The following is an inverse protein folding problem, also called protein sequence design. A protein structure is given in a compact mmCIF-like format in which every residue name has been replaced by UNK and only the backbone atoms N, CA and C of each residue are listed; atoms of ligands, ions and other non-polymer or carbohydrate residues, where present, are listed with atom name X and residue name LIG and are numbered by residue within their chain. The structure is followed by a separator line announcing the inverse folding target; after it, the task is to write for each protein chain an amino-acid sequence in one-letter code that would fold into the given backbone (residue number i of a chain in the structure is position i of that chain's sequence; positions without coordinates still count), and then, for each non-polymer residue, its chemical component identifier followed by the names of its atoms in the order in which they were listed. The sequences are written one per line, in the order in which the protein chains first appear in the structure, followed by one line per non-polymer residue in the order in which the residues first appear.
data_IF_343815781966
#
_entry.id   IF_343815781966
#
_cell.length_a   1.000
_cell.length_b   1.000
_cell.length_c   1.000
_cell.angle_alpha   90.00
_cell.angle_beta   90.00
_cell.angle_gamma   90.00
#
_symmetry.space_group_name_H-M   'P 1'
#
loop_
_entity.id
_entity.type
_entity.pdbx_description
1 polymer ?
#
# COMPACT_ATOMS: atom_id res chain seq x y z
N UNK A 1 39.54 -13.99 -9.37
CA UNK A 1 38.55 -15.57 -9.48
C UNK A 1 37.57 -14.86 -8.42
N UNK A 2 36.49 -14.39 -8.21
CA UNK A 2 35.26 -14.80 -8.23
C UNK A 2 34.29 -13.98 -8.85
N UNK A 3 33.78 -14.07 -9.92
CA UNK A 3 32.74 -13.92 -11.50
C UNK A 3 31.35 -13.81 -10.12
N UNK A 4 31.50 -12.82 -9.26
CA UNK A 4 30.14 -12.88 -8.53
C UNK A 4 28.85 -12.47 -9.78
N UNK A 5 28.86 -13.15 -10.52
CA UNK A 5 27.03 -13.24 -11.32
C UNK A 5 26.50 -13.11 -10.37
N UNK A 6 25.86 -12.45 -9.75
CA UNK A 6 24.37 -12.45 -8.92
C UNK A 6 22.91 -12.40 -10.17
N UNK A 7 23.06 -13.69 -10.53
CA UNK A 7 21.74 -14.34 -11.47
C UNK A 7 20.67 -13.34 -10.99
N UNK A 8 20.10 -11.98 -12.25
CA UNK A 8 19.47 -11.55 -11.90
C UNK A 8 18.23 -11.92 -11.55
N UNK A 9 17.45 -12.01 -10.10
CA UNK A 9 16.48 -12.37 -9.13
C UNK A 9 15.49 -12.27 -10.45
N UNK A 10 14.36 -13.71 -10.64
CA UNK A 10 13.21 -13.03 -11.25
C UNK A 10 12.12 -13.64 -10.44
N UNK A 11 11.42 -12.68 -9.70
CA UNK A 11 10.01 -13.20 -8.99
C UNK A 11 9.35 -14.38 -9.77
N UNK A 12 8.45 -15.20 -9.17
CA UNK A 12 7.55 -15.93 -9.27
C UNK A 12 6.84 -15.18 -10.31
N UNK A 13 5.99 -16.07 -11.51
CA UNK A 13 5.09 -15.23 -12.41
C UNK A 13 3.88 -14.98 -11.48
N UNK A 14 3.10 -14.01 -12.27
CA UNK A 14 1.81 -13.41 -11.43
C UNK A 14 0.68 -14.54 -11.67
N UNK A 15 0.05 -15.42 -10.91
CA UNK A 15 -0.74 -15.95 -11.77
C UNK A 15 -2.19 -15.81 -12.15
N UNK A 16 -2.24 -14.36 -11.42
CA UNK A 16 -3.72 -13.73 -11.50
C UNK A 16 -3.41 -12.73 -12.98
N UNK A 17 -1.83 -12.44 -13.46
CA UNK A 17 -1.92 -11.14 -14.60
C UNK A 17 -3.10 -11.67 -15.54
N UNK A 18 -3.61 -13.05 -15.92
CA UNK A 18 -4.58 -13.45 -17.20
C UNK A 18 -5.76 -12.85 -16.94
N UNK A 19 -6.34 -12.73 -15.33
CA UNK A 19 -7.38 -12.02 -15.52
C UNK A 19 -7.53 -10.82 -14.89
N UNK A 20 -6.31 -10.17 -14.74
CA UNK A 20 -6.25 -8.56 -14.62
C UNK A 20 -4.66 -8.41 -14.86
N UNK A 21 -4.60 -7.66 -15.87
CA UNK A 21 -3.27 -7.02 -16.60
C UNK A 21 -2.71 -5.75 -15.15
N UNK A 22 -1.06 -5.65 -15.60
CA UNK A 22 -0.55 -4.84 -14.60
C UNK A 22 -1.24 -3.77 -14.41
N UNK A 23 -1.46 -3.11 -15.10
CA UNK A 23 -2.61 -1.76 -15.63
C UNK A 23 -3.63 -1.68 -14.61
N UNK A 24 -4.62 -2.85 -14.96
CA UNK A 24 -5.96 -3.24 -14.15
C UNK A 24 -5.78 -3.00 -12.87
N UNK A 25 -4.49 -3.34 -12.26
CA UNK A 25 -4.02 -4.17 -10.92
C UNK A 25 -3.46 -2.78 -9.91
N UNK A 26 -2.87 -1.69 -11.02
CA UNK A 26 -2.12 -0.73 -10.25
C UNK A 26 -3.16 0.57 -10.22
N UNK A 27 -4.40 0.20 -11.20
CA UNK A 27 -5.45 0.70 -11.14
C UNK A 27 -6.31 0.90 -10.15
N UNK A 28 -6.32 -0.21 -9.24
CA UNK A 28 -7.33 -0.96 -8.43
C UNK A 28 -6.72 -0.52 -7.28
N UNK A 29 -5.39 -0.53 -6.59
CA UNK A 29 -4.68 0.08 -5.99
C UNK A 29 -4.81 1.69 -5.64
N UNK A 30 -4.78 2.44 -7.16
CA UNK A 30 -5.41 3.51 -7.06
C UNK A 30 -6.67 4.08 -6.90
N UNK A 31 -7.60 3.08 -7.20
CA UNK A 31 -9.04 3.36 -6.78
C UNK A 31 -9.20 3.37 -5.32
N UNK A 32 -8.38 2.27 -4.50
CA UNK A 32 -8.67 2.14 -3.60
C UNK A 32 -8.15 3.24 -2.67
N UNK A 33 -6.99 3.54 -2.36
CA UNK A 33 -6.29 5.17 -2.11
C UNK A 33 -7.43 6.51 -1.98
N UNK A 34 -8.33 6.59 -3.67
CA UNK A 34 -9.04 7.34 -3.85
C UNK A 34 -10.00 7.25 -2.88
N UNK A 35 -10.88 6.36 -3.13
CA UNK A 35 -11.93 6.32 -2.26
C UNK A 35 -12.01 6.18 -0.43
N UNK A 36 -10.51 5.33 0.05
CA UNK A 36 -10.34 5.98 1.31
C UNK A 36 -9.91 7.09 1.87
N UNK A 37 -9.32 7.95 0.69
CA UNK A 37 -8.73 9.70 1.14
C UNK A 37 -9.97 10.47 1.14
N UNK A 38 -10.87 10.05 0.68
CA UNK A 38 -12.22 10.88 0.07
C UNK A 38 -13.10 10.92 1.35
N UNK A 39 -13.13 9.18 1.89
CA UNK A 39 -14.43 9.10 3.00
C UNK A 39 -13.31 9.35 3.81
N UNK A 40 -11.83 9.26 4.35
CA UNK A 40 -11.38 9.29 5.54
C UNK A 40 -11.29 11.06 5.87
N UNK A 41 -11.40 11.84 4.80
CA UNK A 41 -11.04 13.43 4.97
C UNK A 41 -12.99 13.55 5.12
N UNK A 42 -13.97 13.79 5.02
CA UNK A 42 -15.04 13.70 4.71
C UNK A 42 -15.50 13.16 6.39
N UNK A 43 -15.12 12.27 6.82
CA UNK A 43 -14.92 11.58 8.12
C UNK A 43 -14.19 12.60 9.46
N UNK A 44 -13.64 13.31 8.77
CA UNK A 44 -12.50 14.21 9.90
C UNK A 44 -13.08 16.01 9.90
N UNK A 45 -13.73 15.90 8.43
CA UNK A 45 -14.73 16.85 8.56
C UNK A 45 -16.35 17.22 9.29
N UNK A 46 -16.46 16.00 9.62
CA UNK A 46 -18.04 16.02 10.32
C UNK A 46 -19.02 15.50 9.28
N UNK A 47 -18.80 16.22 7.84
CA UNK A 47 -20.06 15.72 6.95
C UNK A 47 -20.78 14.19 6.69
N UNK A 48 -21.79 14.50 7.39
CA UNK A 48 -22.53 12.70 7.53
C UNK A 48 -23.23 12.61 6.09
N UNK A 49 -23.77 14.02 5.86
CA UNK A 49 -24.47 14.46 4.55
C UNK A 49 -23.78 13.62 3.31
N UNK A 50 -22.41 14.40 3.12
CA UNK A 50 -21.48 14.29 2.05
C UNK A 50 -20.65 13.24 2.29
N UNK A 51 -20.59 12.34 3.40
CA UNK A 51 -20.00 10.85 3.45
C UNK A 51 -21.08 9.90 2.92
N UNK A 52 -22.27 10.05 3.41
CA UNK A 52 -23.41 9.20 2.39
C UNK A 52 -23.33 9.20 1.01
N UNK A 53 -23.50 10.43 0.17
CA UNK A 53 -23.10 10.62 -0.98
C UNK A 53 -22.09 9.98 -1.80
N UNK A 54 -20.40 10.16 -1.08
CA UNK A 54 -19.57 9.80 -0.83
C UNK A 54 -19.32 8.14 -1.03
N UNK A 55 -19.91 7.66 -0.02
CA UNK A 55 -20.09 5.99 -0.42
C UNK A 55 -21.14 5.66 -1.17
N UNK A 56 -21.74 6.01 -1.62
CA UNK A 56 -23.09 5.74 -2.34
C UNK A 56 -22.58 5.71 -3.97
N UNK A 57 -21.83 7.28 -4.60
CA UNK A 57 -20.99 7.02 -5.83
C UNK A 57 -19.90 6.25 -5.89
N UNK A 58 -18.58 6.04 -4.66
CA UNK A 58 -18.05 5.50 -5.22
C UNK A 58 -18.47 4.26 -5.28
N UNK A 59 -19.12 3.59 -3.96
CA UNK A 59 -19.67 1.86 -4.36
C UNK A 59 -20.39 1.91 -6.11
N UNK A 60 -20.68 2.97 -6.34
CA UNK A 60 -21.39 2.62 -8.14
C UNK A 60 -20.19 2.59 -8.65
N UNK A 61 -19.15 3.43 -9.16
CA UNK A 61 -18.53 3.85 -9.92
C UNK A 61 -17.14 1.96 -9.83
N UNK A 62 -17.15 1.69 -8.41
CA UNK A 62 -16.37 0.73 -8.44
C UNK A 62 -16.61 -0.20 -9.15
N UNK A 63 -19.09 -0.63 -8.61
CA UNK A 63 -19.20 -1.69 -9.41
C UNK A 63 -19.28 -1.20 -10.75
N UNK A 64 -19.34 -0.23 -11.61
CA UNK A 64 -19.43 -0.07 -13.06
C UNK A 64 -17.80 -0.49 -13.29
N UNK A 65 -17.31 -0.03 -12.94
CA UNK A 65 -15.81 -0.67 -13.12
C UNK A 65 -15.31 -1.88 -12.99
N UNK A 66 -15.71 -2.38 -11.86
CA UNK A 66 -15.44 -4.15 -12.02
C UNK A 66 -16.44 -4.88 -13.23
N UNK A 67 -17.82 -4.48 -13.35
CA UNK A 67 -18.84 -5.29 -14.50
C UNK A 67 -17.80 -4.89 -15.66
N UNK A 68 -17.20 -4.12 -15.98
CA UNK A 68 -16.60 -3.88 -17.34
C UNK A 68 -14.82 -4.69 -17.75
N UNK A 69 -15.18 -5.94 -16.60
CA UNK A 69 -14.22 -6.77 -16.82
C UNK A 69 -14.97 -8.06 -17.96
N UNK A 70 -13.84 -8.46 -18.61
CA UNK A 70 -14.53 -9.79 -19.27
C UNK A 70 -14.82 -10.96 -18.80
N UNK A 71 -15.82 -11.65 -18.32
CA UNK A 71 -16.34 -12.50 -17.51
C UNK A 71 -15.96 -12.73 -16.31
N UNK A 72 -16.97 -13.51 -15.49
CA UNK A 72 -17.07 -13.70 -13.95
C UNK A 72 -15.79 -13.71 -13.43
N UNK A 73 -14.89 -14.71 -13.68
CA UNK A 73 -13.78 -14.31 -12.87
C UNK A 73 -12.56 -13.32 -12.89
N UNK A 74 -12.33 -12.34 -13.88
CA UNK A 74 -12.10 -10.91 -14.01
C UNK A 74 -12.47 -10.25 -13.31
N UNK A 75 -13.79 -10.32 -13.30
CA UNK A 75 -15.06 -9.32 -12.67
C UNK A 75 -14.89 -9.58 -10.61
N UNK A 76 -14.44 -10.99 -10.82
CA UNK A 76 -14.31 -11.19 -9.23
C UNK A 76 -12.97 -10.92 -8.69
N UNK A 77 -12.02 -11.41 -9.51
CA UNK A 77 -10.64 -10.52 -8.98
C UNK A 77 -10.53 -9.18 -8.75
N UNK A 78 -11.55 -8.20 -9.84
CA UNK A 78 -11.35 -6.53 -10.06
C UNK A 78 -12.14 -6.15 -8.08
N UNK A 79 -13.45 -7.13 -8.19
CA UNK A 79 -14.01 -6.87 -6.92
C UNK A 79 -13.03 -7.39 -5.63
N UNK A 80 -12.40 -8.15 -5.75
CA UNK A 80 -11.42 -8.54 -4.62
C UNK A 80 -10.12 -7.86 -4.20
N UNK A 81 -9.77 -7.58 -5.56
CA UNK A 81 -8.43 -6.60 -5.22
C UNK A 81 -9.31 -5.05 -4.71
N UNK A 82 -10.06 -4.24 -5.04
CA UNK A 82 -10.98 -3.03 -4.61
C UNK A 82 -10.84 -3.20 -2.77
N UNK A 83 -11.80 -4.54 -2.85
CA UNK A 83 -12.21 -4.76 -1.10
C UNK A 83 -10.95 -5.14 -0.65
N UNK A 84 -9.81 -5.70 -0.94
CA UNK A 84 -8.89 -5.97 -0.41
C UNK A 84 -7.59 -4.55 0.40
N UNK A 85 -7.94 -3.46 -1.10
CA UNK A 85 -7.30 -2.41 -0.84
C UNK A 85 -8.38 -1.44 -0.16
N UNK A 86 -8.92 -1.41 -0.18
CA UNK A 86 -10.27 -0.47 0.77
C UNK A 86 -10.44 -0.74 2.19
N UNK A 87 -9.81 -2.20 2.90
CA UNK A 87 -9.29 -3.07 3.94
C UNK A 87 -8.29 -2.71 4.61
N UNK A 88 -7.60 -2.94 3.62
CA UNK A 88 -5.82 -2.50 4.04
C UNK A 88 -5.72 -0.99 3.95
N UNK A 89 -6.08 -0.23 3.21
CA UNK A 89 -6.19 1.11 3.73
C UNK A 89 -6.46 1.83 5.48
N UNK A 90 -7.85 1.75 5.54
CA UNK A 90 -8.76 1.17 6.62
C UNK A 90 -7.75 0.66 7.60
N UNK A 91 -7.30 -0.95 7.88
CA UNK A 91 -6.48 -1.45 8.32
C UNK A 91 -5.17 -0.82 9.34
N UNK A 92 -4.29 -0.32 8.49
CA UNK A 92 -3.02 0.56 8.56
C UNK A 92 -3.37 1.95 9.05
N UNK A 93 -4.48 3.09 8.95
CA UNK A 93 -5.06 4.30 9.61
C UNK A 93 -5.46 3.81 11.12
N UNK A 94 -5.95 2.56 11.31
CA UNK A 94 -6.49 2.38 12.70
C UNK A 94 -5.06 1.55 14.03
N UNK A 95 -4.55 1.04 12.86
CA UNK A 95 -3.59 1.08 13.42
C UNK A 95 -2.13 1.95 13.82
N UNK A 96 -2.41 3.01 13.02
CA UNK A 96 -1.39 4.39 13.60
C UNK A 96 -2.15 4.89 13.79
N UNK A 97 -3.08 5.46 13.82
CA UNK A 97 -4.36 6.01 14.66
C UNK A 97 -4.74 5.65 15.98
N UNK A 98 -4.53 4.33 16.36
CA UNK A 98 -5.70 3.23 17.25
C UNK A 98 -6.77 3.39 17.19
N UNK A 99 -7.28 4.05 16.23
CA UNK A 99 -8.76 3.68 15.51
C UNK A 99 -9.28 1.96 16.14
N UNK A 100 -10.72 1.99 16.52
CA UNK A 100 -11.14 0.37 16.63
C UNK A 100 -11.73 0.34 15.18
N UNK A 101 -11.91 1.32 14.69
CA UNK A 101 -12.67 0.81 13.26
C UNK A 101 -12.96 2.38 12.56
N UNK A 102 -13.00 2.36 11.37
CA UNK A 102 -13.54 3.39 10.48
C UNK A 102 -14.91 3.25 9.67
N UNK A 103 -16.30 3.46 10.19
CA UNK A 103 -17.26 2.70 10.49
C UNK A 103 -17.76 3.10 8.44
N UNK A 104 -17.46 4.30 8.26
CA UNK A 104 -17.52 4.66 6.79
C UNK A 104 -16.60 3.77 5.80
N UNK A 105 -15.90 3.41 6.21
CA UNK A 105 -15.06 2.33 4.92
C UNK A 105 -15.80 0.82 5.41
N UNK A 106 -15.74 0.51 6.76
CA UNK A 106 -16.84 -0.72 6.58
C UNK A 106 -18.04 -0.68 5.81
N UNK A 107 -19.12 0.46 6.10
CA UNK A 107 -20.02 1.18 4.92
C UNK A 107 -19.71 0.61 3.71
N UNK A 108 -18.57 1.23 3.29
CA UNK A 108 -18.55 1.05 1.82
C UNK A 108 -18.27 -0.27 1.20
N UNK A 109 -17.40 -0.92 2.03
CA UNK A 109 -17.05 -2.27 1.82
C UNK A 109 -18.06 -3.55 2.43
N UNK A 110 -19.29 -3.02 2.55
CA UNK A 110 -20.64 -3.85 2.72
C UNK A 110 -21.47 -3.18 1.41
N UNK A 111 -21.40 -2.03 0.85
CA UNK A 111 -22.09 -1.35 -0.27
C UNK A 111 -21.63 -2.03 -1.46
N UNK A 112 -20.13 -2.59 -1.27
CA UNK A 112 -19.65 -3.23 -2.54
C UNK A 112 -19.88 -4.80 -2.66
N UNK A 113 -20.37 -4.91 -1.89
CA UNK A 113 -20.46 -6.76 -1.26
C UNK A 113 -22.49 -7.22 -1.67
N UNK A 114 -22.99 -5.87 -1.11
CA UNK A 114 -24.26 -6.21 -1.32
C UNK A 114 -25.22 -6.55 -2.94
N UNK A 115 -25.63 -7.48 -2.88
CA UNK A 115 -26.46 -7.70 -3.93
C UNK A 115 -25.96 -9.14 -4.40
N UNK A 116 -24.59 -9.71 -4.12
CA UNK A 116 -23.92 -10.72 -4.70
C UNK A 116 -24.98 -11.89 -4.43
N UNK A 117 -25.29 -13.13 -5.24
CA UNK A 117 -25.31 -14.03 -5.63
C UNK A 117 -24.32 -15.14 -4.45
N UNK A 118 -24.92 -16.18 -4.02
CA UNK A 118 -23.99 -17.10 -3.67
C UNK A 118 -22.52 -18.15 -4.69
N UNK A 119 -22.91 -17.75 -5.75
CA UNK A 119 -21.91 -17.90 -6.77
C UNK A 119 -20.90 -16.71 -6.38
N UNK A 120 -21.29 -15.28 -6.77
CA UNK A 120 -20.64 -13.72 -7.12
C UNK A 120 -19.70 -14.22 -5.78
N UNK A 121 -20.56 -14.29 -4.57
CA UNK A 121 -19.98 -14.17 -3.11
C UNK A 121 -18.21 -15.36 -3.44
N UNK A 122 -18.77 -16.50 -3.84
CA UNK A 122 -18.21 -17.78 -3.79
C UNK A 122 -16.62 -17.21 -4.68
N UNK A 123 -16.75 -17.10 -5.89
CA UNK A 123 -15.46 -16.26 -6.48
C UNK A 123 -15.17 -15.25 -5.97
N UNK A 124 -15.38 -14.64 -5.42
CA UNK A 124 -14.97 -13.20 -4.51
C UNK A 124 -13.97 -13.71 -3.32
N UNK A 125 -14.46 -14.82 -2.64
CA UNK A 125 -13.57 -15.10 -1.12
C UNK A 125 -12.20 -16.21 -2.01
N UNK A 126 -12.76 -16.77 -3.32
CA UNK A 126 -11.15 -17.61 -3.81
C UNK A 126 -10.75 -16.68 -4.74
N UNK A 127 -10.53 -15.19 -5.35
CA UNK A 127 -10.00 -14.38 -5.79
C UNK A 127 -9.20 -13.82 -4.66
N UNK A 128 -10.11 -13.26 -3.21
CA UNK A 128 -9.36 -12.66 -2.06
C UNK A 128 -8.42 -13.98 -1.86
N UNK A 129 -8.37 -15.07 -1.61
CA UNK A 129 -7.66 -15.97 -1.09
C UNK A 129 -6.53 -16.08 -1.83
N UNK A 130 -6.58 -16.12 -3.38
CA UNK A 130 -5.75 -15.83 -4.24
C UNK A 130 -4.57 -14.70 -3.69
N UNK A 131 -4.85 -13.85 -3.90
CA UNK A 131 -4.06 -12.39 -3.60
C UNK A 131 -3.41 -12.80 -2.57
N UNK A 132 -4.18 -13.02 -1.07
CA UNK A 132 -3.35 -13.43 -0.46
C UNK A 132 -1.83 -14.42 -0.18
N UNK A 133 -2.43 -15.59 -0.58
CA UNK A 133 -1.69 -17.11 -0.92
C UNK A 133 -0.36 -16.69 -1.31
N UNK A 134 -0.26 -16.60 -2.40
CA UNK A 134 0.78 -15.97 -3.33
C UNK A 134 1.37 -14.52 -3.19
N UNK A 135 3.06 -14.86 -2.95
CA UNK A 135 3.56 -13.52 -3.18
C UNK A 135 3.49 -12.77 -4.51
N UNK A 136 3.76 -13.52 -5.30
CA UNK A 136 3.63 -12.84 -6.41
C UNK A 136 2.63 -12.53 -7.14
N UNK A 137 1.13 -12.98 -6.73
CA UNK A 137 -0.01 -13.10 -7.21
C UNK A 137 -0.39 -11.73 -6.85
N UNK A 138 -0.79 -11.07 -7.94
CA UNK A 138 -1.64 -9.13 -8.51
C UNK A 138 0.35 -8.39 -7.41
N UNK A 139 1.08 -8.67 -7.77
CA UNK A 139 2.10 -7.88 -7.46
C UNK A 139 1.73 -6.40 -8.19
N UNK A 140 1.82 -6.38 -8.65
CA UNK A 140 1.77 -4.56 -9.50
C UNK A 140 0.37 -4.07 -8.64
N UNK A 141 -0.13 -4.97 -7.69
CA UNK A 141 -1.32 -4.03 -7.04
C UNK A 141 -0.51 -3.81 -5.62
N UNK A 142 -0.15 -5.03 -5.47
CA UNK A 142 0.44 -4.81 -3.64
C UNK A 142 1.61 -3.84 -3.58
N UNK A 143 2.58 -4.37 -4.36
CA UNK A 143 3.59 -2.80 -4.61
C UNK A 143 2.89 -1.32 -4.62
N UNK A 144 2.42 -1.42 -5.74
CA UNK A 144 1.37 0.23 -5.54
C UNK A 144 0.76 0.46 -4.28
N UNK A 145 -0.27 -0.59 -3.78
CA UNK A 145 -0.87 -0.27 -2.54
C UNK A 145 0.27 0.32 -1.12
N UNK A 146 0.66 -1.02 -0.78
CA UNK A 146 1.80 -0.91 -0.12
C UNK A 146 2.97 0.28 -0.06
N UNK A 147 3.41 0.38 -0.84
CA UNK A 147 4.06 2.21 -1.25
C UNK A 147 3.30 3.13 -1.14
N UNK A 148 2.13 3.00 -1.37
CA UNK A 148 1.14 4.02 -1.55
C UNK A 148 0.26 4.63 0.24
N UNK A 149 0.23 3.16 0.85
CA UNK A 149 0.11 3.58 2.38
C UNK A 149 1.23 3.54 3.38
N UNK A 150 2.23 2.99 3.02
CA UNK A 150 3.58 3.45 4.11
C UNK A 150 3.90 4.87 3.48
N UNK A 151 4.00 5.67 2.21
CA UNK A 151 4.65 6.67 2.06
C UNK A 151 3.03 7.98 2.87
N UNK A 152 2.02 7.57 2.48
CA UNK A 152 1.08 8.56 3.19
C UNK A 152 0.99 8.22 4.95
N UNK A 153 1.63 7.46 5.41
CA UNK A 153 1.69 7.10 6.64
C UNK A 153 2.88 8.21 7.29
N UNK A 154 4.14 7.81 6.35
CA UNK A 154 5.11 8.55 6.50
C UNK A 154 4.89 9.83 6.33
N UNK A 155 4.05 10.80 5.53
CA UNK A 155 3.52 11.81 5.34
C UNK A 155 3.04 12.52 6.81
N UNK A 156 2.46 11.30 7.36
CA UNK A 156 1.12 11.70 8.69
C UNK A 156 2.06 11.82 9.55
N UNK A 157 3.22 11.01 9.76
CA UNK A 157 3.92 10.93 10.54
C UNK A 157 4.89 12.26 10.98
N UNK A 158 5.41 12.41 9.42
CA UNK A 158 6.62 14.01 9.25
C UNK A 158 5.39 15.70 9.57
N UNK A 159 4.26 15.04 9.46
CA UNK A 159 3.54 16.29 9.72
C UNK A 159 3.05 16.54 11.38
N UNK A 160 3.17 15.66 11.87
CA UNK A 160 2.97 15.50 13.46
C UNK A 160 3.66 17.12 14.06
N UNK A 161 3.22 17.74 15.15
CA UNK A 161 4.10 18.14 15.69
C UNK A 161 3.92 17.77 16.82
N UNK A 162 3.46 17.24 17.76
CA UNK A 162 3.75 16.15 19.11
C UNK A 162 4.36 15.14 18.87
N UNK A 163 5.56 14.72 19.39
CA UNK A 163 6.42 14.07 19.85
C UNK A 163 5.58 12.45 19.78
N UNK A 164 4.91 12.31 20.71
CA UNK A 164 3.92 10.94 20.89
C UNK A 164 3.07 10.76 20.11
N UNK A 165 2.68 11.19 18.96
CA UNK A 165 1.82 10.91 17.99
C UNK A 165 2.94 10.68 16.81
N UNK A 166 3.95 11.16 16.64
CA UNK A 166 4.87 10.91 15.50
C UNK A 166 5.59 9.31 15.53
N UNK A 167 5.81 9.30 17.49
CA UNK A 167 6.00 7.95 17.51
C UNK A 167 5.19 6.91 17.45
N UNK A 168 3.87 6.88 17.66
CA UNK A 168 2.94 6.04 17.57
C UNK A 168 2.69 5.93 16.34
N UNK A 169 3.27 6.96 14.93
CA UNK A 169 2.74 6.39 13.72
C UNK A 169 3.81 5.68 13.56
N UNK A 170 5.13 6.16 13.69
CA UNK A 170 6.32 5.50 13.81
C UNK A 170 6.85 3.98 13.72
N UNK A 171 5.89 3.69 14.93
CA UNK A 171 6.18 2.31 15.52
C UNK A 171 4.87 1.48 14.79
N UNK A 172 3.66 2.12 14.35
CA UNK A 172 2.94 1.40 13.28
C UNK A 172 3.54 1.15 11.92
N UNK A 173 3.78 2.06 11.34
CA UNK A 173 4.79 2.32 9.85
C UNK A 173 5.91 1.24 10.06
N UNK A 174 6.58 1.49 11.12
CA UNK A 174 7.48 0.13 11.18
C UNK A 174 7.55 -0.91 11.44
N UNK A 175 6.49 -1.66 12.05
CA UNK A 175 5.90 -2.77 12.74
C UNK A 175 5.27 -3.45 11.22
N UNK A 176 4.85 -2.92 10.39
CA UNK A 176 3.85 -2.93 8.72
C UNK A 176 5.11 -2.68 8.06
N UNK A 177 5.99 -2.38 8.10
CA UNK A 177 7.37 -3.01 6.65
C UNK A 177 7.96 -4.31 7.43
N UNK A 178 8.13 -4.49 8.60
CA UNK A 178 8.61 -5.69 9.12
C UNK A 178 7.96 -6.19 9.21
N UNK A 179 6.58 -6.77 9.33
CA UNK A 179 5.54 -7.43 8.98
C UNK A 179 5.50 -8.16 7.89
N UNK A 180 5.41 -7.03 6.59
CA UNK A 180 5.06 -7.57 5.19
C UNK A 180 6.64 -8.21 4.30
N UNK A 181 7.92 -7.76 5.20
CA UNK A 181 8.78 -9.03 4.71
C UNK A 181 9.22 -9.88 5.66
N UNK A 182 8.12 -10.41 6.85
CA UNK A 182 7.82 -11.63 7.07
C UNK A 182 7.11 -12.48 6.19
N UNK A 183 5.62 -11.82 6.55
CA UNK A 183 4.71 -12.08 5.66
C UNK A 183 5.01 -12.64 3.78
N UNK A 184 5.89 -12.20 2.98
CA UNK A 184 6.58 -12.40 1.97
C UNK A 184 8.02 -11.95 2.03
N UNK A 185 8.58 -13.26 2.23
CA UNK A 185 10.29 -13.49 2.25
C UNK A 185 10.48 -13.89 1.07
N UNK A 186 9.95 -13.61 -0.05
CA UNK A 186 10.72 -13.91 -1.37
C UNK A 186 10.77 -12.36 -2.35
N UNK A 187 9.68 -11.88 -1.59
CA UNK A 187 9.69 -10.78 -2.79
C UNK A 187 9.24 -9.01 -1.66
N UNK A 188 9.06 -9.47 -0.35
CA UNK A 188 8.07 -8.66 0.47
C UNK A 188 9.81 -7.57 0.94
N UNK A 189 10.63 -7.81 0.73
CA UNK A 189 11.91 -6.51 0.84
C UNK A 189 12.21 -5.46 -0.23
N UNK A 190 11.56 -6.04 -1.24
CA UNK A 190 11.49 -5.16 -2.42
C UNK A 190 10.10 -4.23 -2.16
N UNK A 191 9.29 -4.82 -2.15
CA UNK A 191 8.00 -4.15 -1.93
C UNK A 191 8.51 -2.76 -0.96
N UNK A 192 9.13 -3.31 0.33
CA UNK A 192 9.90 -2.28 1.57
C UNK A 192 10.95 -1.06 0.95
N UNK A 193 11.65 -1.97 -0.10
CA UNK A 193 12.39 -1.53 -0.55
C UNK A 193 12.19 0.38 -1.56
N UNK A 194 11.06 -0.39 -2.35
CA UNK A 194 10.12 0.42 -3.57
C UNK A 194 9.38 1.64 -2.58
N UNK A 195 8.61 1.34 -0.99
CA UNK A 195 8.62 2.03 -0.12
C UNK A 195 9.46 3.09 0.43
N UNK A 196 10.54 2.80 0.59
CA UNK A 196 11.99 3.62 1.31
C UNK A 196 12.34 4.09 0.30
N UNK A 197 12.80 4.30 -0.97
CA UNK A 197 13.11 5.01 -2.31
C UNK A 197 12.43 5.95 -2.33
N UNK A 198 11.27 6.26 -2.01
CA UNK A 198 9.95 7.32 -2.18
C UNK A 198 10.46 8.09 -1.10
N UNK A 199 10.30 7.53 -0.18
CA UNK A 199 10.80 8.20 1.22
C UNK A 199 12.03 8.94 1.64
N UNK A 200 13.02 8.02 0.89
CA UNK A 200 14.18 9.18 0.46
C UNK A 200 14.17 10.42 -0.26
N UNK A 201 13.47 9.89 -1.58
CA UNK A 201 13.08 11.34 -2.64
C UNK A 201 12.56 12.35 -1.69
N UNK A 202 11.60 12.07 -1.25
CA UNK A 202 10.78 13.06 -0.61
C UNK A 202 11.82 13.74 0.88
N UNK A 203 12.38 12.83 1.15
CA UNK A 203 13.53 13.65 2.67
C UNK A 203 14.19 14.87 1.65
N UNK A 204 15.00 14.13 0.67
CA UNK A 204 15.32 15.64 -0.35
C UNK A 204 14.94 16.53 -1.21
N UNK A 205 13.31 16.35 -1.36
CA UNK A 205 12.88 17.05 -2.21
C UNK A 205 11.91 18.32 -1.55
N UNK A 206 11.42 17.62 0.07
CA UNK A 206 10.42 18.32 0.11
C UNK A 206 10.73 18.96 1.82
N UNK A 207 10.67 20.28 1.98
CA UNK A 207 10.68 20.88 3.04
C UNK A 207 10.02 20.50 4.78
N UNK A 208 9.13 19.95 3.96
CA UNK A 208 8.44 19.11 5.30
C UNK A 208 9.21 18.45 6.30
N UNK A 209 9.66 17.63 5.58
CA UNK A 209 10.80 16.80 5.58
C UNK A 209 12.36 16.96 6.58
N UNK A 210 12.38 18.40 7.19
CA UNK A 210 13.40 18.94 7.18
C UNK A 210 13.41 19.34 8.82
N UNK A 211 12.06 19.66 9.46
CA UNK A 211 11.87 19.64 10.68
C UNK A 211 12.76 18.65 11.68
N UNK A 212 13.28 18.93 12.82
CA UNK A 212 14.07 18.17 14.12
C UNK A 212 13.08 16.44 14.04
N UNK A 213 11.72 16.89 13.97
CA UNK A 213 11.13 15.53 14.97
C UNK A 213 11.17 14.77 13.70
N UNK A 214 10.42 15.24 12.26
CA UNK A 214 10.56 14.58 10.79
C UNK A 214 11.59 14.20 10.90
N UNK A 215 12.99 14.76 10.82
CA UNK A 215 14.36 14.12 10.66
C UNK A 215 15.06 13.09 11.87
N UNK A 216 14.59 13.30 12.85
CA UNK A 216 14.87 12.35 14.36
C UNK A 216 13.63 11.29 13.78
N UNK A 217 12.18 10.72 13.42
CA UNK A 217 11.36 9.82 13.42
C UNK A 217 11.91 8.99 11.92
N UNK A 218 11.95 9.99 10.86
CA UNK A 218 12.60 9.07 10.05
C UNK A 218 14.16 8.49 10.00
N UNK A 219 14.68 9.23 10.61
CA UNK A 219 16.25 8.31 10.74
C UNK A 219 15.84 7.02 11.83
N UNK A 220 15.14 7.12 12.58
CA UNK A 220 14.48 5.94 13.58
C UNK A 220 13.57 4.95 13.02
N UNK A 221 13.13 5.24 12.05
CA UNK A 221 12.38 3.97 11.12
C UNK A 221 13.44 3.58 10.24
N UNK A 222 14.15 4.45 9.92
CA UNK A 222 15.33 3.29 8.83
C UNK A 222 16.47 2.83 9.79
N UNK A 223 16.36 3.10 11.05
CA UNK A 223 17.48 2.31 11.91
C UNK A 223 16.64 0.70 12.74
N UNK A 224 15.40 0.91 12.86
CA UNK A 224 14.65 0.10 13.61
C UNK A 224 14.61 -1.38 12.47
N UNK A 225 14.26 -0.69 11.13
CA UNK A 225 14.28 -1.71 9.87
C UNK A 225 15.61 -2.34 10.09
N UNK A 226 16.49 -1.67 10.46
CA UNK A 226 17.93 -2.21 10.09
C UNK A 226 18.72 -2.95 11.32
N UNK A 227 17.85 -2.74 12.33
CA UNK A 227 18.05 -3.58 13.68
C UNK A 227 16.96 -4.86 13.59
N UNK A 228 15.91 -4.80 13.05
CA UNK A 228 15.17 -5.68 13.36
C UNK A 228 14.97 -6.75 12.41
N UNK A 229 15.31 -6.36 10.76
CA UNK A 229 15.55 -7.19 9.68
C UNK A 229 16.95 -8.05 9.64
N UNK A 230 16.84 -9.45 9.17
CA UNK A 230 17.91 -9.94 9.09
C UNK A 230 19.16 -8.90 8.02
N UNK A 231 20.27 -9.40 8.14
CA UNK A 231 21.14 -8.84 7.34
C UNK A 231 21.03 -8.82 6.01
N UNK A 232 21.20 -10.07 5.74
CA UNK A 232 21.05 -10.65 4.58
C UNK A 232 19.62 -10.20 4.00
N UNK A 233 18.47 -9.81 4.10
CA UNK A 233 17.53 -9.08 3.88
C UNK A 233 17.34 -7.36 3.63
N UNK A 234 18.04 -6.81 4.82
CA UNK A 234 17.74 -5.20 4.95
C UNK A 234 18.93 -4.86 4.14
N UNK A 235 19.86 -5.60 3.97
CA UNK A 235 21.23 -4.58 2.61
C UNK A 235 20.99 -4.93 1.69
N UNK A 236 20.32 -5.42 1.18
CA UNK A 236 19.94 -5.56 -0.55
C UNK A 236 18.63 -4.54 -0.60
N UNK A 237 17.90 -4.34 0.57
CA UNK A 237 16.46 -3.81 0.15
C UNK A 237 16.88 -2.41 0.65
N UNK A 238 17.87 -1.83 1.23
CA UNK A 238 18.13 -0.46 1.36
C UNK A 238 19.42 -0.05 0.29
N UNK A 239 20.13 -1.04 -0.38
CA UNK A 239 21.28 -0.90 -1.36
C UNK A 239 19.95 -0.66 -2.48
N UNK A 240 19.11 -1.17 -2.71
CA UNK A 240 17.49 -0.78 -4.26
C UNK A 240 17.19 0.45 -3.43
N UNK A 241 16.67 0.28 -2.61
CA UNK A 241 16.37 1.78 -2.43
C UNK A 241 17.31 3.21 -2.34
N UNK A 242 18.62 3.41 -2.37
CA UNK A 242 19.66 3.95 -2.19
C UNK A 242 19.93 4.22 -3.80
N UNK A 243 19.60 3.34 -4.91
CA UNK A 243 20.03 3.22 -6.17
C UNK A 243 19.05 4.16 -6.55
N UNK A 244 17.49 3.95 -6.42
CA UNK A 244 16.58 4.84 -6.96
C UNK A 244 17.07 5.99 -7.07
N UNK A 245 17.04 7.01 -5.71
CA UNK A 245 17.96 7.95 -4.87
C UNK A 245 18.80 8.49 -6.12
N UNK A 246 19.37 8.15 -6.39
CA UNK A 246 21.32 8.26 -7.29
C UNK A 246 20.64 8.02 -8.75
N UNK A 247 20.07 7.28 -9.23
CA UNK A 247 19.81 7.95 -10.55
C UNK A 247 18.13 8.90 -10.90
N UNK A 248 17.47 9.10 -9.65
CA UNK A 248 16.91 10.33 -9.52
C UNK A 248 17.83 11.55 -10.03
N UNK A 249 18.41 12.03 -9.18
CA UNK A 249 19.71 12.67 -8.39
C UNK A 249 20.35 13.08 -9.41
N UNK A 250 20.70 11.89 -10.60
CA UNK A 250 21.40 11.96 -12.01
C UNK A 250 20.61 12.48 -13.09
N UNK A 251 19.46 11.90 -13.19
CA UNK A 251 18.44 12.73 -14.12
C UNK A 251 17.88 14.21 -13.70
N UNK A 252 18.11 14.59 -12.42
CA UNK A 252 18.25 15.97 -12.36
C UNK A 252 18.99 17.21 -12.88
N UNK A 253 20.48 16.29 -12.54
CA UNK A 253 21.82 16.90 -13.00
C UNK A 253 21.85 17.29 -14.60
N UNK A 254 21.58 16.40 -15.52
CA UNK A 254 21.22 16.20 -16.84
C UNK A 254 20.65 17.33 -17.82
N UNK A 255 19.62 17.94 -17.06
CA UNK A 255 18.25 19.06 -16.94
C UNK A 255 18.88 20.23 -16.51
#
# INVERSE_FOLDING_TARGET
MSDDRTEPFSPPADRLAGLATPEVQRLAARMAQDAFTRIFRLTLEGDQAGLRVAVAEIGRLAKDWVQAADGDEARALRLALLVSGIDQWGLAWCQAFGLTAIPAISALLGALRNGMDAGDDARLQQQFAAIGQGESDAVDFKMELRRNIHLALWHAMIACEDRDEALSILAALGGMLVALVAQMPTIGWRLVADALALIQLRCVADAAASTDLARETTEALFAVLRRTLPRETSEPMFAQANQAVIAWQRSRRLH
#
